data_IF_290155177168
#
_entry.id   IF_290155177168
#
_cell.length_a   1.000
_cell.length_b   1.000
_cell.length_c   1.000
_cell.angle_alpha   90.00
_cell.angle_beta   90.00
_cell.angle_gamma   90.00
#
_symmetry.space_group_name_H-M   'P 1'
#
loop_
_entity.id
_entity.type
_entity.pdbx_description
1 polymer ?
#
# COMPACT_ATOMS: atom_id res chain seq x y z
N UNK A 1 -30.86 -15.71 -67.13
CA UNK A 1 -30.37 -16.40 -68.33
C UNK A 1 -28.92 -15.19 -69.06
N UNK A 2 -27.64 -15.74 -68.77
CA UNK A 2 -26.35 -15.74 -69.42
C UNK A 2 -25.76 -16.47 -69.78
N UNK A 3 -25.45 -17.21 -70.99
CA UNK A 3 -24.51 -18.62 -71.19
C UNK A 3 -23.30 -18.23 -70.86
N UNK A 4 -22.25 -18.98 -70.50
CA UNK A 4 -21.27 -20.37 -71.27
C UNK A 4 -20.57 -21.27 -71.09
N UNK A 5 -20.03 -22.65 -70.83
CA UNK A 5 -19.32 -23.14 -71.85
C UNK A 5 -18.22 -22.49 -72.48
N UNK A 6 -17.16 -23.19 -72.04
CA UNK A 6 -16.89 -24.59 -72.46
C UNK A 6 -14.93 -25.01 -72.43
N UNK A 7 -15.24 -26.32 -71.72
CA UNK A 7 -14.39 -27.57 -72.92
C UNK A 7 -12.52 -27.29 -72.44
N UNK A 8 -11.92 -28.16 -71.79
CA UNK A 8 -11.40 -29.20 -72.13
C UNK A 8 -9.64 -29.33 -72.59
N UNK A 9 -8.78 -30.40 -72.25
CA UNK A 9 -7.36 -29.88 -71.59
C UNK A 9 -6.56 -30.48 -73.15
N UNK A 10 -5.03 -30.98 -71.91
CA UNK A 10 -4.05 -31.67 -72.83
C UNK A 10 -3.10 -31.57 -71.26
N UNK A 11 -2.54 -32.48 -71.14
CA UNK A 11 -1.71 -33.85 -71.63
C UNK A 11 -0.60 -33.09 -72.86
N UNK A 12 1.02 -33.24 -72.27
CA UNK A 12 1.38 -34.36 -71.52
C UNK A 12 3.42 -34.37 -72.01
N UNK A 13 3.83 -35.00 -71.01
CA UNK A 13 5.16 -35.91 -70.96
C UNK A 13 6.41 -34.65 -71.10
N UNK A 14 7.68 -35.52 -70.23
CA UNK A 14 8.73 -35.27 -70.51
C UNK A 14 9.80 -35.16 -69.54
N UNK A 15 10.09 -35.14 -67.70
CA UNK A 15 11.53 -36.09 -68.26
C UNK A 15 12.38 -34.96 -67.64
N UNK A 16 13.41 -35.24 -66.64
CA UNK A 16 14.17 -36.72 -65.87
C UNK A 16 14.85 -36.60 -64.28
N UNK A 17 15.30 -37.53 -64.40
CA UNK A 17 16.08 -38.44 -63.11
C UNK A 17 16.72 -37.22 -62.22
N UNK A 18 16.44 -37.76 -60.75
CA UNK A 18 17.83 -38.11 -60.09
C UNK A 18 17.47 -37.87 -58.63
N UNK A 19 18.06 -39.16 -58.02
CA UNK A 19 18.64 -39.57 -56.40
C UNK A 19 17.98 -38.77 -55.43
N UNK A 20 17.81 -39.45 -54.32
CA UNK A 20 18.52 -40.80 -53.70
C UNK A 20 17.88 -40.81 -52.35
N UNK A 21 17.75 -42.02 -51.95
CA UNK A 21 17.58 -42.56 -50.46
C UNK A 21 15.89 -43.15 -49.90
N UNK A 22 15.85 -44.27 -50.30
CA UNK A 22 14.91 -45.31 -49.11
C UNK A 22 15.63 -45.00 -47.91
N UNK A 23 14.93 -45.58 -46.97
CA UNK A 23 13.69 -46.60 -46.40
C UNK A 23 13.88 -46.87 -45.38
N UNK A 24 12.55 -47.63 -44.13
CA UNK A 24 12.47 -48.52 -43.51
C UNK A 24 12.40 -47.52 -42.36
N UNK A 25 11.10 -47.28 -41.25
CA UNK A 25 10.46 -48.30 -40.54
C UNK A 25 11.05 -48.88 -39.58
N UNK A 26 10.35 -48.50 -38.38
CA UNK A 26 10.48 -49.82 -36.55
C UNK A 26 10.09 -48.80 -35.50
N UNK A 27 9.01 -48.90 -35.30
CA UNK A 27 9.09 -49.88 -33.75
C UNK A 27 8.57 -49.25 -32.51
N UNK A 28 8.10 -49.05 -32.02
CA UNK A 28 8.09 -48.40 -30.34
C UNK A 28 8.44 -49.89 -29.67
N UNK A 29 9.18 -49.67 -28.80
CA UNK A 29 9.34 -50.43 -27.82
C UNK A 29 8.72 -50.09 -26.54
N UNK A 30 8.09 -51.27 -25.33
CA UNK A 30 6.93 -51.08 -24.96
C UNK A 30 7.60 -50.13 -23.07
N UNK A 31 6.77 -49.62 -21.99
CA UNK A 31 6.63 -49.04 -21.38
C UNK A 31 7.61 -49.89 -20.32
N UNK A 32 8.64 -49.78 -20.04
CA UNK A 32 9.12 -49.37 -18.50
C UNK A 32 9.21 -48.55 -17.80
N UNK A 33 8.40 -49.49 -16.65
CA UNK A 33 8.51 -48.79 -15.32
C UNK A 33 9.65 -48.90 -14.48
N UNK A 34 10.32 -48.55 -13.84
CA UNK A 34 11.15 -47.53 -12.84
C UNK A 34 12.63 -47.02 -13.30
N UNK A 35 11.91 -45.72 -12.38
CA UNK A 35 12.58 -44.76 -11.80
C UNK A 35 12.45 -44.30 -10.75
N UNK A 36 12.25 -44.47 -9.32
CA UNK A 36 11.81 -43.01 -8.25
C UNK A 36 13.17 -41.63 -8.83
N UNK A 37 12.17 -40.91 -9.37
CA UNK A 37 12.87 -39.63 -9.40
C UNK A 37 11.98 -38.82 -8.73
N UNK A 38 12.66 -38.72 -7.39
CA UNK A 38 11.82 -38.03 -6.22
C UNK A 38 11.44 -36.39 -6.78
N UNK A 39 10.20 -35.79 -6.63
CA UNK A 39 9.93 -34.61 -6.65
C UNK A 39 11.27 -34.30 -5.89
N UNK A 40 11.90 -32.93 -6.94
CA UNK A 40 12.68 -31.61 -5.79
C UNK A 40 11.91 -31.63 -4.75
N UNK A 41 12.63 -31.20 -3.92
CA UNK A 41 12.05 -30.85 -2.86
C UNK A 41 11.62 -29.67 -2.80
N UNK A 42 10.15 -29.33 -2.62
CA UNK A 42 9.23 -28.36 -2.27
C UNK A 42 10.30 -27.20 -1.31
N UNK A 43 10.99 -26.54 -2.04
CA UNK A 43 11.82 -25.11 -1.26
C UNK A 43 10.43 -24.86 -0.41
N UNK A 44 9.99 -24.73 0.34
CA UNK A 44 8.46 -24.38 1.36
C UNK A 44 9.53 -23.01 0.96
N UNK A 45 8.76 -22.28 -0.42
CA UNK A 45 9.06 -20.36 -0.91
C UNK A 45 8.00 -19.93 1.02
N UNK A 46 8.96 -20.11 1.83
CA UNK A 46 8.55 -19.15 2.66
C UNK A 46 7.99 -17.84 2.63
N UNK A 47 6.58 -17.87 2.53
CA UNK A 47 5.78 -16.36 1.93
C UNK A 47 6.32 -15.16 2.45
N UNK A 48 6.90 -14.59 1.27
CA UNK A 48 7.53 -13.23 1.25
C UNK A 48 7.16 -12.91 2.39
N UNK A 49 8.26 -12.89 3.30
CA UNK A 49 8.68 -11.97 4.44
C UNK A 49 8.08 -10.11 3.79
N UNK A 50 6.83 -10.02 3.49
CA UNK A 50 7.00 -8.66 2.78
C UNK A 50 8.09 -7.56 3.50
N UNK A 51 8.80 -7.59 3.16
CA UNK A 51 10.12 -7.19 3.17
C UNK A 51 9.96 -5.40 2.96
N UNK A 52 10.01 -4.52 3.83
CA UNK A 52 9.96 -3.09 3.34
C UNK A 52 10.99 -2.38 3.57
N UNK A 53 11.76 -1.50 2.22
CA UNK A 53 12.60 -1.08 2.20
C UNK A 53 12.87 0.22 2.61
N UNK A 54 13.41 1.04 3.76
CA UNK A 54 13.00 2.10 4.70
C UNK A 54 14.95 3.14 4.13
N UNK A 55 14.65 4.11 4.82
CA UNK A 55 15.95 4.42 4.85
C UNK A 55 15.91 5.37 5.95
N UNK A 56 16.74 5.14 7.02
CA UNK A 56 16.94 6.00 8.41
C UNK A 56 18.36 6.22 8.88
N UNK A 57 18.43 6.78 9.84
CA UNK A 57 19.55 7.80 10.48
C UNK A 57 19.51 7.85 11.88
N UNK A 58 20.38 6.84 12.48
CA UNK A 58 21.15 6.99 13.80
C UNK A 58 22.08 8.20 14.23
N UNK A 59 22.08 8.58 15.11
CA UNK A 59 23.22 8.88 16.12
C UNK A 59 24.09 8.86 17.38
N UNK A 60 24.95 8.53 17.61
CA UNK A 60 25.30 8.03 18.91
C UNK A 60 26.79 8.54 19.23
N UNK A 61 26.63 9.09 20.77
CA UNK A 61 28.21 9.59 21.01
C UNK A 61 29.63 9.14 21.43
N UNK A 62 30.43 9.35 21.02
CA UNK A 62 31.68 9.05 21.27
C UNK A 62 32.08 8.68 22.67
N UNK A 63 31.84 7.80 23.31
CA UNK A 63 31.94 7.27 24.35
C UNK A 63 33.52 6.97 24.78
N UNK A 64 33.98 6.19 26.04
CA UNK A 64 35.15 5.50 26.26
C UNK A 64 35.45 4.20 25.45
N UNK A 65 34.22 3.88 24.46
CA UNK A 65 33.88 3.01 23.94
C UNK A 65 34.87 3.14 22.53
N UNK A 66 35.00 4.53 21.86
CA UNK A 66 35.53 5.24 21.08
C UNK A 66 34.93 5.35 19.55
N UNK A 67 35.27 5.54 18.61
CA UNK A 67 34.36 5.83 17.19
C UNK A 67 33.83 3.92 16.97
N UNK A 68 34.15 3.04 17.10
CA UNK A 68 33.74 1.79 16.31
C UNK A 68 32.56 1.27 17.42
N UNK A 69 32.38 1.57 18.91
CA UNK A 69 31.61 1.58 19.53
C UNK A 69 30.42 2.41 19.01
N UNK A 70 30.40 3.95 18.79
CA UNK A 70 29.68 4.56 18.28
C UNK A 70 29.02 4.31 17.32
N UNK A 71 29.82 3.70 16.37
CA UNK A 71 29.22 3.53 14.90
C UNK A 71 28.59 2.31 15.44
N UNK A 72 28.61 1.37 15.82
CA UNK A 72 27.33 0.46 15.90
C UNK A 72 26.80 0.64 16.88
N UNK A 73 26.49 1.42 17.89
CA UNK A 73 25.44 1.79 18.32
C UNK A 73 24.39 3.08 17.48
N UNK A 74 25.07 4.24 16.73
CA UNK A 74 24.50 4.98 15.76
C UNK A 74 23.49 4.01 14.82
N UNK A 75 24.12 2.42 14.35
CA UNK A 75 23.87 2.24 13.61
C UNK A 75 22.66 1.01 13.90
N UNK A 76 22.27 0.04 15.20
CA UNK A 76 21.39 0.27 16.24
C UNK A 76 20.35 1.37 16.36
N UNK A 77 20.84 2.40 16.26
CA UNK A 77 19.48 3.59 16.58
C UNK A 77 19.05 4.00 15.06
N UNK A 78 19.56 3.93 14.22
CA UNK A 78 19.58 4.24 12.68
C UNK A 78 18.24 2.79 12.44
N UNK A 79 18.87 1.97 12.70
CA UNK A 79 17.95 0.32 12.61
C UNK A 79 16.58 0.84 13.46
N UNK A 80 16.44 0.91 14.60
CA UNK A 80 15.43 1.44 15.37
C UNK A 80 14.27 2.52 14.95
N UNK A 81 15.11 3.79 14.38
CA UNK A 81 14.16 4.92 13.51
C UNK A 81 13.32 4.20 12.38
N UNK A 82 14.32 2.99 11.86
CA UNK A 82 14.20 2.49 10.22
C UNK A 82 12.08 1.67 10.96
N UNK A 83 12.66 1.08 12.36
CA UNK A 83 11.12 0.11 12.45
C UNK A 83 10.21 0.89 13.15
N UNK A 84 10.80 2.34 13.90
CA UNK A 84 9.38 3.20 14.04
C UNK A 84 9.13 4.53 13.20
N UNK A 85 9.80 4.47 11.98
CA UNK A 85 9.47 5.00 10.71
C UNK A 85 8.47 4.19 10.17
N UNK A 86 8.70 2.91 9.52
CA UNK A 86 7.52 1.68 9.42
C UNK A 86 6.32 1.48 10.01
N UNK A 87 6.31 1.37 11.19
CA UNK A 87 5.25 1.03 12.43
C UNK A 87 4.65 2.66 12.39
N UNK A 88 5.16 3.71 12.71
CA UNK A 88 4.18 5.31 12.75
C UNK A 88 4.22 5.65 14.49
N UNK A 89 5.05 4.96 15.22
CA UNK A 89 5.01 4.93 16.53
C UNK A 89 5.40 6.23 17.86
N UNK A 90 5.94 6.50 16.64
CA UNK A 90 6.95 7.72 17.54
C UNK A 90 5.69 9.27 16.86
N UNK A 91 4.00 9.30 16.66
CA UNK A 91 3.48 9.72 16.66
C UNK A 91 2.06 9.29 17.59
N UNK A 92 2.13 8.51 18.07
CA UNK A 92 1.32 8.50 19.59
C UNK A 92 1.68 8.88 20.88
N UNK A 93 2.36 9.71 20.64
CA UNK A 93 2.70 10.17 22.08
C UNK A 93 1.38 11.48 23.13
N UNK A 94 0.09 11.55 22.46
CA UNK A 94 -0.49 11.71 23.07
C UNK A 94 -1.98 10.83 23.66
N UNK A 95 -1.65 9.46 23.85
CA UNK A 95 -2.32 8.96 24.96
C UNK A 95 -1.32 8.60 25.76
N UNK A 96 -1.45 9.25 27.05
CA UNK A 96 -1.06 9.39 28.25
C UNK A 96 -0.27 8.25 29.35
N UNK A 97 0.95 9.10 29.22
CA UNK A 97 1.71 8.97 30.75
C UNK A 97 1.89 7.45 31.77
N UNK A 98 1.36 6.22 31.02
CA UNK A 98 1.55 5.04 31.89
C UNK A 98 2.30 4.23 31.53
N UNK A 99 1.80 3.52 29.95
CA UNK A 99 2.76 2.74 29.43
C UNK A 99 4.14 2.71 28.51
N UNK A 100 4.38 4.60 28.12
CA UNK A 100 5.13 4.82 27.26
C UNK A 100 7.00 4.02 28.00
N UNK A 101 6.80 3.47 29.34
CA UNK A 101 8.29 3.65 29.71
C UNK A 101 8.90 1.77 28.91
N UNK A 102 7.14 0.66 29.60
CA UNK A 102 6.60 -0.10 28.98
C UNK A 102 7.35 -0.87 27.51
N UNK A 103 6.44 0.06 26.43
CA UNK A 103 6.37 0.39 25.28
C UNK A 103 7.64 0.57 24.37
N UNK A 104 8.38 1.69 25.37
CA UNK A 104 9.26 2.41 24.01
C UNK A 104 10.84 1.20 25.08
N UNK A 105 10.81 0.61 26.21
CA UNK A 105 12.16 -0.43 26.84
C UNK A 105 11.62 -1.91 25.35
N UNK A 106 10.31 -2.03 25.67
CA UNK A 106 10.20 -3.57 24.99
C UNK A 106 10.52 -3.14 23.18
N UNK A 107 10.07 -2.31 22.59
CA UNK A 107 11.02 -1.76 20.86
C UNK A 107 12.02 -1.69 21.01
N UNK A 108 12.81 -1.19 22.03
CA UNK A 108 14.17 -0.85 22.13
C UNK A 108 15.32 -1.45 22.55
N UNK A 109 14.57 -2.83 23.20
CA UNK A 109 15.37 -4.13 23.53
C UNK A 109 15.22 -5.18 22.33
N UNK A 110 14.39 -4.88 21.24
CA UNK A 110 14.28 -6.09 20.67
C UNK A 110 13.95 -5.35 18.80
N UNK A 111 14.22 -4.33 18.46
CA UNK A 111 14.43 -3.73 17.09
C UNK A 111 15.10 -4.47 16.24
N UNK A 112 16.79 -4.63 16.77
CA UNK A 112 17.28 -6.10 16.03
C UNK A 112 16.67 -6.94 15.30
N UNK A 113 15.59 -7.27 15.98
CA UNK A 113 15.06 -8.66 15.45
C UNK A 113 13.88 -8.59 13.67
N UNK A 114 13.67 -7.23 14.17
CA UNK A 114 12.59 -6.56 12.90
C UNK A 114 13.07 -6.29 11.71
N UNK A 115 14.44 -5.66 11.86
CA UNK A 115 15.15 -4.76 10.87
C UNK A 115 16.16 -5.60 10.63
N UNK A 116 17.09 -6.03 9.30
CA UNK A 116 18.10 -6.32 8.94
C UNK A 116 18.29 -4.86 8.30
N UNK A 117 19.90 -4.48 8.51
CA UNK A 117 21.07 -3.56 7.47
C UNK A 117 21.09 -4.29 6.38
N UNK A 118 20.80 -3.26 5.31
CA UNK A 118 21.03 -3.89 3.89
C UNK A 118 22.23 -3.10 2.88
N UNK A 119 22.00 -2.44 4.06
CA UNK A 119 23.44 -1.21 3.27
C UNK A 119 23.57 0.39 4.12
N UNK A 120 25.03 0.25 4.25
CA UNK A 120 25.44 1.83 5.28
C UNK A 120 25.35 2.75 3.69
N UNK A 121 24.66 3.71 3.73
CA UNK A 121 25.06 4.63 2.33
C UNK A 121 25.66 5.54 2.76
N UNK A 122 25.55 6.12 4.42
CA UNK A 122 26.58 7.39 4.43
C UNK A 122 27.32 7.48 6.13
N UNK A 123 28.50 7.53 6.66
CA UNK A 123 28.65 7.41 7.76
C UNK A 123 29.72 9.40 8.10
N UNK A 124 29.45 9.69 8.60
CA UNK A 124 29.79 11.31 9.32
C UNK A 124 30.38 10.89 10.43
N UNK A 125 31.72 10.97 10.74
CA UNK A 125 31.88 11.29 12.46
C UNK A 125 32.31 12.67 12.75
N UNK A 126 31.54 13.02 13.62
CA UNK A 126 31.89 14.53 14.21
C UNK A 126 33.25 13.97 15.43
N UNK A 127 33.18 15.11 16.29
CA UNK A 127 34.50 15.31 17.32
C UNK A 127 33.85 14.71 18.51
N UNK A 128 32.12 14.85 18.72
CA UNK A 128 31.60 14.27 19.79
C UNK A 128 30.75 13.07 19.55
N UNK A 129 30.31 13.15 18.14
CA UNK A 129 28.96 11.90 18.07
C UNK A 129 29.57 11.02 16.32
N UNK A 130 28.84 10.29 15.98
CA UNK A 130 29.11 9.38 14.63
C UNK A 130 28.18 9.60 14.28
N UNK A 131 27.32 9.77 13.12
CA UNK A 131 25.97 10.14 12.42
C UNK A 131 25.66 8.71 11.15
N UNK A 132 25.51 8.43 11.52
CA UNK A 132 25.07 7.26 10.13
C UNK A 132 24.13 7.20 9.29
N UNK A 133 23.82 6.95 8.19
CA UNK A 133 22.85 6.89 7.51
C UNK A 133 22.51 5.36 6.85
N UNK A 134 21.67 4.70 6.86
CA UNK A 134 21.45 2.86 6.97
C UNK A 134 20.26 2.87 5.64
N UNK A 135 20.16 1.81 5.26
CA UNK A 135 19.46 0.98 3.97
C UNK A 135 18.57 0.12 4.97
N UNK A 136 17.37 -0.18 5.69
CA UNK A 136 17.40 -1.31 6.23
C UNK A 136 15.89 -2.08 5.14
N UNK A 137 15.81 -3.62 5.61
CA UNK A 137 14.65 -4.00 5.25
C UNK A 137 14.05 -4.22 6.78
N UNK A 138 12.89 -3.70 6.61
CA UNK A 138 11.86 -3.76 7.33
C UNK A 138 11.00 -5.44 7.38
N UNK A 139 10.98 -6.54 8.05
CA UNK A 139 9.94 -7.76 7.94
C UNK A 139 8.55 -6.98 9.25
N UNK A 140 7.62 -6.97 7.66
CA UNK A 140 5.92 -6.38 8.04
C UNK A 140 5.74 -7.53 9.38
N UNK A 141 5.45 -9.09 8.72
CA UNK A 141 4.16 -10.24 9.52
C UNK A 141 4.95 -10.04 10.88
N UNK A 142 6.16 -10.35 11.29
CA UNK A 142 6.33 -10.45 12.61
C UNK A 142 5.93 -8.77 13.71
N UNK A 143 6.45 -7.73 13.12
CA UNK A 143 6.03 -6.57 13.59
C UNK A 143 4.91 -6.31 14.13
N UNK A 144 3.64 -6.43 13.17
CA UNK A 144 2.08 -6.09 12.87
C UNK A 144 2.13 -7.44 14.00
N UNK A 145 2.03 -8.33 13.72
CA UNK A 145 2.15 -10.07 14.90
C UNK A 145 2.42 -9.29 16.50
N UNK A 146 3.14 -8.87 16.69
CA UNK A 146 3.61 -8.04 17.94
C UNK A 146 3.25 -6.83 18.43
N UNK A 147 2.81 -5.79 17.48
CA UNK A 147 1.84 -4.36 17.71
C UNK A 147 0.56 -4.86 18.44
N UNK A 148 0.29 -5.93 17.68
CA UNK A 148 -1.04 -6.55 17.92
C UNK A 148 -1.50 -6.95 19.44
N UNK A 149 -0.26 -8.09 19.56
CA UNK A 149 -0.26 -8.12 20.92
C UNK A 149 0.47 -7.59 22.17
N UNK A 150 0.36 -5.98 21.77
CA UNK A 150 0.76 -4.72 22.60
C UNK A 150 -0.39 -4.58 22.60
N UNK A 151 -1.54 -4.45 21.99
CA UNK A 151 -2.74 -3.64 21.80
C UNK A 151 -2.54 -2.20 21.67
N UNK A 152 -1.34 -2.01 20.70
CA UNK A 152 -1.20 -0.63 19.90
C UNK A 152 -1.14 -0.15 18.82
N UNK A 153 -2.04 -1.53 18.25
CA UNK A 153 -3.06 -0.79 16.70
C UNK A 153 -3.47 0.05 16.55
N UNK A 154 -3.79 0.89 16.15
CA UNK A 154 -5.14 2.25 16.10
C UNK A 154 -6.10 1.64 15.79
N UNK A 155 -7.26 1.18 16.32
CA UNK A 155 -8.50 0.27 15.79
C UNK A 155 -9.25 1.74 14.35
N UNK A 156 -8.42 1.36 13.42
CA UNK A 156 -8.76 2.01 12.17
C UNK A 156 -9.94 1.40 11.28
N UNK A 157 -10.89 2.51 11.24
CA UNK A 157 -11.94 2.40 10.91
C UNK A 157 -11.74 2.01 9.44
N UNK A 158 -12.23 0.48 8.69
CA UNK A 158 -12.33 0.50 7.45
C UNK A 158 -13.43 0.20 6.79
N UNK A 159 -13.85 0.43 6.09
CA UNK A 159 -14.67 -0.14 4.50
C UNK A 159 -14.42 -0.86 3.31
N UNK A 160 -15.02 -1.92 3.72
CA UNK A 160 -14.90 -2.46 2.80
C UNK A 160 -15.93 -2.63 1.54
N UNK A 161 -15.98 -2.21 0.15
CA UNK A 161 -16.71 -2.64 -0.88
C UNK A 161 -16.14 -3.22 -2.22
N UNK A 162 -17.01 -3.76 -2.62
CA UNK A 162 -17.10 -4.87 -3.49
C UNK A 162 -17.47 -4.47 -4.87
N UNK A 163 -16.85 -4.90 -5.96
CA UNK A 163 -17.30 -4.54 -7.47
C UNK A 163 -16.78 -5.65 -8.34
N UNK A 164 -17.55 -5.77 -9.40
CA UNK A 164 -17.22 -6.69 -10.59
C UNK A 164 -18.45 -7.61 -10.59
N UNK A 165 -18.58 -8.64 -11.69
CA UNK A 165 -19.05 -9.51 -11.73
C UNK A 165 -18.65 -11.32 -12.82
N UNK A 166 -18.70 -12.00 -11.74
CA UNK A 166 -18.34 -13.36 -12.00
C UNK A 166 -19.33 -14.17 -12.73
N UNK A 167 -20.64 -13.85 -13.42
CA UNK A 167 -21.74 -14.85 -13.58
C UNK A 167 -22.01 -15.63 -12.31
N UNK A 168 -23.20 -16.32 -13.04
CA UNK A 168 -23.73 -16.40 -11.77
C UNK A 168 -25.07 -15.65 -10.84
N UNK A 169 -25.34 -16.74 -9.49
CA UNK A 169 -26.34 -15.53 -8.39
C UNK A 169 -25.18 -14.24 -8.79
N UNK A 170 -25.70 -12.71 -9.06
CA UNK A 170 -25.68 -11.55 -8.98
C UNK A 170 -25.24 -11.08 -7.55
N UNK A 171 -23.78 -10.72 -7.50
CA UNK A 171 -23.29 -10.34 -5.74
C UNK A 171 -23.10 -11.46 -4.75
N UNK A 172 -23.50 -12.69 -5.38
CA UNK A 172 -22.95 -13.55 -4.27
C UNK A 172 -21.23 -13.51 -3.69
N UNK A 173 -20.41 -13.45 -5.23
CA UNK A 173 -18.84 -13.82 -5.08
C UNK A 173 -18.19 -12.95 -4.51
N UNK A 174 -19.10 -11.49 -4.77
CA UNK A 174 -18.52 -10.17 -4.21
C UNK A 174 -19.09 -10.48 -2.46
N UNK A 175 -19.98 -10.84 -2.38
CA UNK A 175 -20.34 -10.65 -0.82
C UNK A 175 -19.54 -12.11 0.03
N UNK A 176 -18.92 -12.62 -0.57
CA UNK A 176 -18.46 -13.91 -0.52
C UNK A 176 -16.91 -13.78 0.38
N UNK A 177 -16.52 -12.81 -0.79
CA UNK A 177 -15.09 -12.18 -1.22
C UNK A 177 -15.02 -10.75 0.11
N UNK A 178 -15.85 -10.11 0.00
CA UNK A 178 -16.01 -8.78 1.32
C UNK A 178 -16.28 -9.57 2.78
N UNK A 179 -17.03 -10.47 2.76
CA UNK A 179 -17.42 -10.94 4.32
C UNK A 179 -15.77 -11.64 4.58
N UNK A 180 -14.93 -12.28 3.84
CA UNK A 180 -13.95 -12.91 3.94
C UNK A 180 -12.87 -11.92 4.53
N UNK A 181 -12.77 -10.74 3.82
CA UNK A 181 -12.19 -9.67 3.93
C UNK A 181 -12.62 -8.86 5.25
N UNK A 182 -13.75 -8.53 5.49
CA UNK A 182 -13.93 -7.50 6.89
C UNK A 182 -13.45 -9.05 7.98
N UNK A 183 -13.86 -10.21 7.73
CA UNK A 183 -13.73 -10.71 8.74
C UNK A 183 -12.02 -11.22 9.53
N UNK A 184 -10.64 -11.26 7.94
CA UNK A 184 -9.62 -11.00 8.79
C UNK A 184 -9.50 -9.61 8.78
N UNK A 185 -9.91 -9.13 8.59
CA UNK A 185 -9.70 -7.25 9.03
C UNK A 185 -10.26 -7.32 10.51
N UNK A 186 -11.16 -7.65 10.96
CA UNK A 186 -11.63 -7.66 12.57
C UNK A 186 -11.13 -8.40 13.40
N UNK A 187 -10.41 -9.56 12.80
CA UNK A 187 -9.54 -10.79 13.62
C UNK A 187 -7.97 -9.32 13.74
N UNK A 188 -7.54 -9.03 12.77
CA UNK A 188 -6.82 -8.55 12.74
C UNK A 188 -6.68 -7.10 13.69
N UNK A 189 -8.00 -6.72 14.51
CA UNK A 189 -8.06 -5.84 15.17
C UNK A 189 -8.96 -4.26 14.40
N UNK A 190 -9.31 -4.46 13.26
CA UNK A 190 -9.58 -3.29 12.88
C UNK A 190 -11.21 -3.32 12.99
N UNK A 191 -11.46 -2.09 13.27
CA UNK A 191 -13.00 -1.92 13.07
C UNK A 191 -13.45 -1.57 11.76
N UNK A 192 -14.37 -2.44 11.64
CA UNK A 192 -15.27 -2.47 10.05
C UNK A 192 -16.22 -2.07 9.98
N UNK A 193 -16.65 -0.69 9.67
CA UNK A 193 -17.32 0.20 9.50
C UNK A 193 -18.39 -0.23 8.17
N UNK A 194 -19.98 0.71 8.07
CA UNK A 194 -20.82 0.30 7.28
C UNK A 194 -20.44 0.82 6.23
N UNK A 195 -20.57 2.29 6.86
CA UNK A 195 -20.32 3.88 6.16
C UNK A 195 -19.17 3.99 5.46
N UNK A 196 -19.05 4.31 4.18
CA UNK A 196 -17.67 4.54 3.73
C UNK A 196 -17.08 6.31 4.41
N UNK A 197 -18.25 7.08 4.75
CA UNK A 197 -17.84 8.38 5.44
C UNK A 197 -17.36 8.36 6.91
N UNK A 198 -17.61 7.43 7.48
CA UNK A 198 -16.74 6.95 8.99
C UNK A 198 -15.33 5.98 9.29
N UNK A 199 -15.20 5.39 7.37
CA UNK A 199 -13.98 5.22 7.27
C UNK A 199 -13.11 5.93 7.31
N UNK A 200 -11.69 5.61 8.07
CA UNK A 200 -10.28 6.26 7.93
C UNK A 200 -9.77 5.29 6.52
N UNK A 201 -9.86 4.41 6.29
CA UNK A 201 -9.37 3.51 4.96
C UNK A 201 -10.63 2.90 3.79
N UNK A 202 -10.79 3.42 2.66
CA UNK A 202 -11.97 2.20 2.11
C UNK A 202 -11.05 1.09 1.17
N UNK A 203 -11.47 0.45 1.61
CA UNK A 203 -10.89 -1.31 0.66
C UNK A 203 -11.43 -1.36 -0.81
N UNK A 204 -11.03 -1.48 -1.59
CA UNK A 204 -12.39 -1.88 -2.92
C UNK A 204 -11.35 -3.33 -3.07
N UNK A 205 -12.34 -4.50 -3.34
CA UNK A 205 -12.10 -5.15 -3.51
C UNK A 205 -12.75 -6.13 -4.90
N UNK A 206 -12.31 -6.28 -5.81
CA UNK A 206 -12.90 -6.54 -7.30
C UNK A 206 -12.13 -8.13 -7.98
N UNK A 207 -12.96 -8.89 -7.64
CA UNK A 207 -12.58 -10.68 -8.31
C UNK A 207 -13.02 -10.23 -9.62
N UNK A 208 -12.27 -11.12 -9.81
CA UNK A 208 -12.54 -11.49 -12.24
C UNK A 208 -11.66 -12.91 -12.03
N UNK A 209 -12.34 -13.27 -13.32
CA UNK A 209 -11.52 -14.79 -14.22
C UNK A 209 -10.76 -14.76 -14.55
N UNK A 210 -9.33 -14.65 -14.42
CA UNK A 210 -8.08 -14.97 -15.48
C UNK A 210 -8.29 -15.76 -17.14
N UNK A 211 -8.87 -17.21 -16.43
CA UNK A 211 -8.61 -18.25 -17.02
C UNK A 211 -9.66 -19.32 -16.82
N UNK A 212 -10.12 -19.81 -17.74
CA UNK A 212 -10.57 -20.79 -17.79
C UNK A 212 -10.75 -21.69 -18.99
N UNK A 213 -10.00 -23.18 -18.44
CA UNK A 213 -9.96 -24.36 -19.31
C UNK A 213 -11.10 -25.55 -19.27
N UNK A 214 -11.59 -26.51 -20.06
CA UNK A 214 -12.40 -27.18 -19.89
C UNK A 214 -12.01 -28.47 -20.36
N UNK A 215 -12.12 -29.49 -19.38
CA UNK A 215 -11.47 -30.93 -19.77
C UNK A 215 -12.84 -31.67 -20.04
N UNK A 216 -13.22 -32.77 -21.09
CA UNK A 216 -14.19 -33.22 -21.38
C UNK A 216 -13.82 -34.47 -20.57
N UNK A 217 -14.59 -35.23 -20.00
CA UNK A 217 -14.41 -36.78 -19.37
C UNK A 217 -15.37 -37.72 -20.05
N UNK A 218 -15.17 -38.74 -19.80
CA UNK A 218 -16.37 -39.95 -20.09
C UNK A 218 -15.97 -40.71 -18.64
N UNK A 219 -17.08 -40.81 -17.98
CA UNK A 219 -17.07 -41.55 -16.77
C UNK A 219 -18.29 -42.49 -16.59
N UNK A 220 -18.13 -43.16 -15.90
CA UNK A 220 -19.76 -44.04 -15.29
C UNK A 220 -21.05 -43.93 -15.40
N UNK A 221 -20.97 -42.59 -15.37
CA UNK A 221 -22.32 -41.60 -15.13
C UNK A 221 -22.78 -41.41 -16.63
N UNK A 222 -21.62 -41.33 -17.45
CA UNK A 222 -21.72 -40.43 -18.40
C UNK A 222 -20.63 -39.71 -19.14
N UNK A 223 -20.97 -38.65 -20.25
CA UNK A 223 -20.39 -37.94 -20.37
C UNK A 223 -20.15 -36.15 -19.27
N UNK A 224 -19.03 -35.47 -18.70
CA UNK A 224 -19.10 -34.82 -18.12
C UNK A 224 -18.09 -33.53 -18.24
N UNK A 225 -18.13 -32.17 -17.97
CA UNK A 225 -16.83 -31.45 -18.17
C UNK A 225 -16.11 -30.90 -16.86
N UNK A 226 -15.01 -31.01 -16.88
CA UNK A 226 -14.30 -31.00 -15.99
C UNK A 226 -13.40 -29.23 -16.04
N UNK A 227 -14.07 -28.63 -15.06
CA UNK A 227 -13.71 -26.81 -15.47
C UNK A 227 -12.82 -26.57 -14.71
N UNK A 228 -11.30 -25.99 -14.77
CA UNK A 228 -10.14 -25.87 -14.17
C UNK A 228 -10.37 -24.26 -14.74
N UNK A 229 -10.63 -23.37 -13.47
CA UNK A 229 -10.83 -21.88 -13.29
C UNK A 229 -9.59 -21.08 -12.46
N UNK A 230 -9.04 -20.29 -13.20
CA UNK A 230 -8.10 -19.39 -12.44
C UNK A 230 -8.92 -18.22 -12.18
N UNK A 231 -9.49 -17.62 -11.02
CA UNK A 231 -9.48 -16.52 -10.38
C UNK A 231 -8.85 -15.75 -9.50
N UNK A 232 -8.52 -14.42 -9.86
CA UNK A 232 -7.74 -13.49 -9.47
C UNK A 232 -8.98 -12.70 -8.34
N UNK A 233 -8.03 -11.46 -7.27
CA UNK A 233 -8.80 -10.83 -6.38
C UNK A 233 -7.90 -9.82 -6.21
N UNK A 234 -8.43 -8.03 -6.52
CA UNK A 234 -7.21 -7.27 -6.67
C UNK A 234 -7.96 -6.32 -5.37
N UNK A 235 -7.83 -6.01 -5.00
CA UNK A 235 -7.41 -5.01 -3.96
C UNK A 235 -7.05 -3.37 -3.68
N UNK A 236 -7.63 -2.69 -4.12
CA UNK A 236 -7.42 -0.82 -3.85
C UNK A 236 -7.51 -0.94 -1.88
N UNK A 237 -6.82 -0.56 -1.24
CA UNK A 237 -7.14 0.43 -0.19
C UNK A 237 -6.65 1.80 -0.22
N UNK A 238 -7.87 2.74 0.23
CA UNK A 238 -7.54 4.08 -0.30
C UNK A 238 -8.04 4.70 1.49
N UNK A 239 -7.25 6.02 1.31
CA UNK A 239 -7.03 6.90 2.69
C UNK A 239 -8.46 7.64 2.44
N UNK A 240 -9.69 7.58 3.23
CA UNK A 240 -10.87 8.13 3.03
C UNK A 240 -10.64 9.52 2.68
N UNK A 241 -10.01 10.52 3.67
CA UNK A 241 -9.80 12.20 3.21
C UNK A 241 -9.04 12.51 2.24
N UNK A 242 -7.89 11.79 2.02
CA UNK A 242 -7.15 12.12 0.32
C UNK A 242 -7.14 11.45 -0.74
N UNK A 243 -7.98 10.35 -0.66
CA UNK A 243 -8.06 9.25 -1.80
C UNK A 243 -6.87 9.00 -2.20
N UNK A 244 -5.65 8.86 -1.31
CA UNK A 244 -4.38 8.26 -1.78
C UNK A 244 -4.66 6.47 -1.46
N UNK A 245 -4.02 6.53 -2.32
CA UNK A 245 -3.46 4.78 -2.40
C UNK A 245 -2.65 4.35 -1.92
N UNK A 246 -3.13 3.94 -0.69
CA UNK A 246 -2.09 3.27 0.44
C UNK A 246 -1.77 1.57 0.16
N UNK A 247 -2.32 0.68 -0.19
CA UNK A 247 -2.11 -0.82 -0.69
C UNK A 247 -2.79 -0.74 -1.53
N UNK A 248 -2.16 -1.63 -2.91
CA UNK A 248 -2.98 -2.06 -3.98
C UNK A 248 -2.01 -4.23 -4.03
N UNK A 249 -3.12 -4.63 -3.76
CA UNK A 249 -2.78 -5.84 -3.77
C UNK A 249 -3.41 -6.84 -4.78
N UNK A 250 -2.84 -8.28 -5.68
CA UNK A 250 -3.51 -8.75 -6.41
C UNK A 250 -2.86 -10.30 -5.95
N UNK A 251 -3.78 -11.27 -5.83
CA UNK A 251 -3.30 -12.61 -5.58
C UNK A 251 -4.19 -13.43 -7.07
N UNK A 252 -4.01 -14.87 -7.02
CA UNK A 252 -4.64 -15.54 -8.03
C UNK A 252 -4.67 -17.25 -7.66
N UNK A 253 -5.64 -17.55 -7.68
CA UNK A 253 -5.87 -19.07 -7.34
C UNK A 253 -6.52 -20.08 -8.91
N UNK A 254 -6.41 -21.22 -8.29
CA UNK A 254 -7.13 -21.92 -9.00
C UNK A 254 -8.19 -23.13 -8.54
N UNK A 255 -8.87 -23.47 -8.94
CA UNK A 255 -9.96 -24.54 -8.78
C UNK A 255 -10.43 -25.11 -9.86
N UNK A 256 -10.89 -26.69 -9.49
CA UNK A 256 -10.84 -27.65 -10.83
C UNK A 256 -12.58 -28.07 -9.99
N UNK A 257 -13.32 -28.13 -10.86
CA UNK A 257 -14.63 -28.12 -10.49
C UNK A 257 -15.59 -29.02 -11.52
N UNK A 258 -16.59 -29.68 -11.56
CA UNK A 258 -17.37 -30.42 -12.61
C UNK A 258 -18.64 -28.80 -13.01
N UNK A 259 -18.61 -27.99 -11.73
CA UNK A 259 -19.64 -26.48 -11.72
C UNK A 259 -18.65 -25.67 -12.26
N UNK A 260 -19.18 -25.05 -13.03
CA UNK A 260 -18.36 -23.91 -13.77
C UNK A 260 -18.46 -22.72 -12.91
N UNK A 261 -19.99 -22.14 -12.33
CA UNK A 261 -19.97 -21.52 -11.06
C UNK A 261 -19.43 -21.85 -9.83
N UNK A 262 -19.22 -23.21 -9.06
CA UNK A 262 -18.90 -23.44 -7.86
C UNK A 262 -17.07 -23.24 -8.11
N UNK A 263 -16.40 -23.65 -9.14
CA UNK A 263 -15.25 -23.46 -9.90
C UNK A 263 -14.90 -22.50 -9.97
N UNK A 264 -15.56 -21.10 -10.25
CA UNK A 264 -15.34 -19.51 -10.19
C UNK A 264 -14.75 -18.93 -8.57
N UNK A 265 -16.46 -19.75 -7.86
CA UNK A 265 -16.51 -19.21 -6.49
C UNK A 265 -15.26 -19.58 -5.48
N UNK A 266 -14.71 -21.03 -6.08
CA UNK A 266 -14.04 -21.61 -4.74
C UNK A 266 -12.61 -20.93 -5.26
N UNK A 267 -12.22 -20.80 -6.54
CA UNK A 267 -11.38 -19.89 -6.87
C UNK A 267 -10.67 -18.84 -6.41
N UNK A 268 -11.64 -17.81 -6.40
CA UNK A 268 -11.29 -16.58 -5.71
C UNK A 268 -11.38 -16.62 -4.50
N UNK A 269 -12.40 -17.40 -3.79
CA UNK A 269 -12.51 -17.65 -2.46
C UNK A 269 -11.49 -18.15 -1.72
N UNK A 270 -10.51 -18.87 -2.29
CA UNK A 270 -8.86 -18.99 -2.23
C UNK A 270 -7.63 -18.44 -2.41
N UNK A 271 -8.40 -17.66 -3.62
CA UNK A 271 -7.26 -16.30 -3.48
C UNK A 271 -7.92 -15.08 -2.61
N UNK A 272 -8.54 -15.17 -2.19
CA UNK A 272 -9.03 -13.82 -1.04
C UNK A 272 -8.67 -14.67 0.51
N UNK A 273 -8.38 -15.52 0.75
CA UNK A 273 -8.06 -16.17 2.09
C UNK A 273 -6.61 -16.33 2.05
N UNK A 274 -6.02 -15.84 0.52
CA UNK A 274 -4.42 -16.02 0.35
C UNK A 274 -4.28 -14.88 0.85
N UNK A 275 -4.77 -13.41 0.01
CA UNK A 275 -4.85 -11.91 -0.10
C UNK A 275 -4.78 -11.43 1.15
N UNK A 276 -6.13 -11.41 1.72
CA UNK A 276 -6.60 -10.89 3.77
C UNK A 276 -5.58 -10.46 4.30
N UNK A 277 -5.06 -11.66 4.61
CA UNK A 277 -3.64 -11.26 5.72
C UNK A 277 -2.81 -10.83 5.12
N UNK A 278 -2.17 -10.38 4.19
CA UNK A 278 -1.36 -9.83 3.22
C UNK A 278 -1.66 -8.65 3.18
N UNK A 279 -3.08 -8.30 3.33
CA UNK A 279 -3.60 -6.81 3.23
C UNK A 279 -3.95 -6.66 4.71
N UNK A 280 -4.50 -7.20 5.86
CA UNK A 280 -4.15 -6.97 7.13
C UNK A 280 -2.42 -5.74 7.22
N UNK A 281 -1.51 -7.10 7.41
CA UNK A 281 -0.49 -6.65 7.90
C UNK A 281 0.38 -5.41 6.91
N UNK A 282 -0.15 -4.88 5.55
CA UNK A 282 0.07 -3.84 4.97
C UNK A 282 -0.70 -2.63 5.69
N UNK A 283 -2.01 -2.93 5.92
CA UNK A 283 -3.08 -2.02 6.44
C UNK A 283 -2.57 -1.71 8.13
N UNK A 284 -1.49 -2.38 8.57
CA UNK A 284 -1.61 -2.17 10.47
C UNK A 284 -0.22 -1.16 10.37
N UNK A 285 0.50 -1.33 9.33
CA UNK A 285 1.90 -0.84 9.03
C UNK A 285 1.94 0.52 7.94
N UNK A 286 0.52 0.67 7.94
CA UNK A 286 -0.16 1.92 7.85
C UNK A 286 0.77 3.14 8.26
N UNK A 287 1.77 4.15 8.01
CA UNK A 287 2.26 5.45 8.83
C UNK A 287 1.20 6.01 9.08
N UNK A 288 0.77 6.26 10.21
CA UNK A 288 -0.16 7.44 10.63
C UNK A 288 0.18 8.37 9.96
N UNK A 289 -0.53 9.15 9.07
CA UNK A 289 -0.66 10.23 8.60
C UNK A 289 -0.64 11.08 10.32
N UNK A 290 0.57 11.61 10.11
CA UNK A 290 0.70 12.59 11.92
C UNK A 290 0.34 13.88 10.89
N UNK A 291 0.38 14.14 10.03
CA UNK A 291 -0.32 15.87 9.04
C UNK A 291 -1.13 15.49 7.90
N UNK A 292 -2.03 16.51 7.39
CA UNK A 292 -2.56 15.98 6.12
C UNK A 292 -2.20 17.63 5.51
N UNK A 293 -2.84 18.00 4.11
CA UNK A 293 -2.06 18.87 3.17
C UNK A 293 -3.19 19.89 3.45
N UNK A 294 -3.28 21.22 4.10
CA UNK A 294 -4.32 21.61 3.86
C UNK A 294 -4.27 23.00 3.20
N UNK A 295 -4.98 23.61 2.05
CA UNK A 295 -4.90 24.30 1.00
C UNK A 295 -5.50 25.73 1.72
N UNK A 296 -4.67 26.66 1.80
CA UNK A 296 -5.36 27.99 2.63
C UNK A 296 -5.12 28.94 1.86
N UNK A 297 -6.55 29.27 1.38
CA UNK A 297 -6.29 30.77 0.16
C UNK A 297 -6.93 31.63 1.11
N UNK A 298 -5.90 32.56 0.92
CA UNK A 298 -6.06 34.19 1.80
C UNK A 298 -5.91 35.15 0.88
N UNK A 299 -7.47 36.15 0.81
CA UNK A 299 -7.40 37.49 0.12
C UNK A 299 -6.85 38.79 1.07
N UNK A 300 -6.02 39.45 0.28
CA UNK A 300 -5.82 40.75 1.33
C UNK A 300 -4.76 40.62 1.48
N UNK A 301 -3.71 40.15 1.30
CA UNK A 301 -2.10 39.74 1.82
C UNK A 301 -1.04 40.88 1.32
N UNK A 302 -1.55 41.92 0.23
CA UNK A 302 -1.35 43.00 -0.38
C UNK A 302 0.33 42.44 -1.16
N UNK A 303 1.07 42.89 -0.08
CA UNK A 303 2.77 42.44 -0.71
C UNK A 303 3.39 41.51 0.18
N UNK A 304 4.69 40.79 -0.88
CA UNK A 304 5.26 39.72 -0.96
C UNK A 304 5.92 39.66 0.23
N UNK A 305 6.31 40.75 0.81
CA UNK A 305 6.97 41.08 2.42
C UNK A 305 6.11 40.33 3.39
N UNK A 306 4.75 40.77 3.32
CA UNK A 306 3.69 40.75 4.13
C UNK A 306 3.42 38.99 4.01
N UNK A 307 3.16 38.52 2.83
CA UNK A 307 3.18 37.24 2.54
C UNK A 307 3.86 36.48 3.30
N UNK A 308 5.40 36.69 3.15
CA UNK A 308 6.04 35.68 3.78
C UNK A 308 6.05 36.03 5.47
N UNK A 309 5.62 36.89 5.85
CA UNK A 309 6.04 37.20 7.31
C UNK A 309 4.31 36.34 7.79
N UNK A 310 3.73 36.31 6.88
CA UNK A 310 2.40 35.63 7.39
C UNK A 310 2.76 34.10 7.16
N UNK A 311 3.66 33.78 6.54
CA UNK A 311 4.13 32.25 5.98
C UNK A 311 5.05 32.00 7.50
N UNK A 312 5.96 32.64 7.94
CA UNK A 312 6.45 32.31 9.47
C UNK A 312 5.68 32.37 9.85
N UNK A 313 4.93 33.15 10.52
CA UNK A 313 3.79 32.93 11.71
C UNK A 313 2.91 31.71 11.94
N UNK A 314 2.58 31.01 10.35
CA UNK A 314 1.93 29.77 10.10
C UNK A 314 2.67 28.59 10.31
N UNK A 315 4.04 28.91 10.04
CA UNK A 315 5.22 27.70 10.29
C UNK A 315 4.96 27.54 12.11
N UNK A 316 5.03 28.48 12.45
CA UNK A 316 5.17 28.67 14.47
C UNK A 316 3.78 28.06 14.89
N UNK A 317 2.46 28.42 13.74
CA UNK A 317 1.12 27.41 14.72
C UNK A 317 1.99 26.36 15.37
N UNK A 318 0.84 26.40 16.49
CA UNK A 318 0.78 24.81 17.20
C UNK A 318 0.28 23.26 16.31
N UNK A 319 0.63 22.51 15.61
CA UNK A 319 -0.31 21.20 14.91
C UNK A 319 0.54 21.52 13.44
N UNK A 320 1.12 22.67 13.16
CA UNK A 320 1.24 22.87 11.47
C UNK A 320 3.14 22.63 11.60
N UNK A 321 3.37 21.47 10.84
CA UNK A 321 4.44 21.29 10.50
C UNK A 321 5.18 21.51 9.63
N UNK A 322 5.01 22.40 8.50
CA UNK A 322 5.19 23.26 7.57
C UNK A 322 4.36 23.44 6.48
N UNK A 323 4.81 24.50 6.29
CA UNK A 323 3.87 25.79 5.26
C UNK A 323 4.61 26.01 3.32
N UNK A 324 4.22 25.34 2.60
CA UNK A 324 4.59 25.90 1.53
C UNK A 324 3.57 26.90 0.59
N UNK A 325 4.04 27.68 0.50
CA UNK A 325 3.77 28.96 -0.83
C UNK A 325 3.87 28.18 -2.31
N UNK A 326 1.95 28.42 -2.52
CA UNK A 326 1.67 27.33 -4.25
C UNK A 326 1.94 29.07 -5.14
N UNK A 327 1.33 29.79 -4.63
CA UNK A 327 1.00 31.16 -5.57
C UNK A 327 0.76 32.37 -4.96
N UNK A 328 1.31 33.21 -5.44
CA UNK A 328 0.59 34.89 -4.82
C UNK A 328 0.50 35.53 -6.28
N UNK A 329 -0.94 35.83 -5.97
CA UNK A 329 -1.55 36.87 -7.88
C UNK A 329 -2.48 37.65 -6.83
N UNK A 330 -2.66 39.04 -7.67
CA UNK A 330 -3.77 39.45 -7.69
C UNK A 330 -4.09 40.13 -5.98
N UNK A 331 -3.35 39.83 -5.16
CA UNK A 331 -3.58 40.47 -3.54
C UNK A 331 -3.45 38.98 -2.64
N UNK A 332 -4.31 38.01 -3.74
CA UNK A 332 -4.45 36.47 -3.30
C UNK A 332 -3.43 35.91 -3.17
N UNK A 333 -3.50 34.89 -2.31
CA UNK A 333 -2.09 34.09 -1.80
C UNK A 333 -2.49 32.69 -1.36
N UNK A 334 -2.07 31.63 -1.73
CA UNK A 334 -2.22 30.73 -1.86
C UNK A 334 -1.02 29.33 -1.10
N UNK A 335 -1.57 28.98 -0.03
CA UNK A 335 -0.58 28.29 1.10
C UNK A 335 -1.20 26.42 0.97
N UNK A 336 -0.16 25.58 1.18
CA UNK A 336 -0.42 24.22 1.43
C UNK A 336 0.17 24.02 3.06
N UNK A 337 -0.53 24.35 3.90
CA UNK A 337 -0.06 23.81 5.16
C UNK A 337 -0.29 22.33 5.58
N UNK A 338 1.25 21.52 5.95
CA UNK A 338 0.54 20.44 6.23
C UNK A 338 0.50 20.34 7.82
N UNK A 339 -0.79 20.59 8.02
CA UNK A 339 -1.14 19.93 9.65
C UNK A 339 -1.44 18.75 10.32
N UNK A 340 -1.17 18.54 11.52
CA UNK A 340 -1.12 17.53 11.79
C UNK A 340 -2.93 16.83 12.42
N UNK A 341 -3.18 15.84 11.95
CA UNK A 341 -4.12 15.07 12.37
C UNK A 341 -5.15 15.44 13.49
N UNK A 342 -4.54 15.90 14.99
CA UNK A 342 -5.02 16.38 16.09
C UNK A 342 -5.59 18.07 16.02
N UNK A 343 -4.91 18.85 14.87
CA UNK A 343 -4.73 20.18 14.96
C UNK A 343 -5.69 20.67 14.34
N UNK A 344 -6.26 19.42 12.81
CA UNK A 344 -7.57 20.01 12.13
C UNK A 344 -8.26 20.39 12.45
N UNK A 345 -8.83 19.88 13.49
CA UNK A 345 -10.63 20.17 14.31
C UNK A 345 -10.35 22.16 14.83
N UNK A 346 -9.35 21.92 15.36
CA UNK A 346 -8.91 23.58 15.65
C UNK A 346 -8.05 24.76 14.77
N UNK A 347 -7.74 24.26 13.57
CA UNK A 347 -6.68 24.91 12.45
C UNK A 347 -7.90 26.01 12.46
N UNK A 348 -8.70 26.55 11.80
CA UNK A 348 -9.66 27.50 11.60
C UNK A 348 -9.67 28.45 12.70
N UNK A 349 -10.11 27.86 14.26
CA UNK A 349 -10.08 28.53 15.33
C UNK A 349 -8.46 29.14 15.58
N UNK A 350 -7.78 28.51 15.32
CA UNK A 350 -6.15 28.92 15.61
C UNK A 350 -5.83 30.01 14.68
N UNK A 351 -5.97 30.05 13.25
CA UNK A 351 -5.72 30.99 12.17
C UNK A 351 -6.66 32.43 12.55
N UNK A 352 -7.39 32.18 13.45
CA UNK A 352 -8.58 33.36 13.82
C UNK A 352 -7.64 34.13 15.55
N UNK A 353 -7.53 33.07 16.37
CA UNK A 353 -6.86 33.76 17.71
C UNK A 353 -5.61 33.66 17.64
N UNK A 354 -4.85 32.88 16.91
CA UNK A 354 -3.24 32.82 17.68
C UNK A 354 -2.63 34.00 17.01
N UNK A 355 -1.97 34.13 18.71
CA UNK A 355 -1.29 35.58 19.02
C UNK A 355 -0.43 35.84 17.92
N UNK A 356 0.67 35.14 16.69
CA UNK A 356 1.28 35.26 15.93
C UNK A 356 0.82 35.54 14.69
N UNK A 357 -0.67 35.35 14.70
CA UNK A 357 -1.40 35.64 13.30
C UNK A 357 -2.49 37.35 13.50
N UNK A 358 -2.76 37.55 14.66
CA UNK A 358 -2.92 38.91 15.31
C UNK A 358 -2.99 39.81 14.19
N UNK A 359 -1.46 40.09 14.24
CA UNK A 359 -0.95 41.18 13.06
C UNK A 359 -2.03 41.31 11.88
N UNK A 360 -1.95 40.24 11.56
CA UNK A 360 -2.82 40.14 9.91
C UNK A 360 -4.35 40.11 10.22
N UNK A 361 -5.22 39.68 11.07
CA UNK A 361 -6.00 39.62 11.46
C UNK A 361 -7.24 38.74 10.72
N UNK A 362 -6.63 37.49 10.45
CA UNK A 362 -7.24 36.68 9.76
C UNK A 362 -8.74 36.41 10.06
N UNK A 363 -9.87 36.27 9.22
CA UNK A 363 -10.73 35.94 8.99
C UNK A 363 -11.30 34.26 8.20
N UNK A 364 -11.69 33.20 9.02
CA UNK A 364 -12.15 32.31 8.35
C UNK A 364 -13.32 32.46 7.57
N UNK A 365 -13.62 32.39 6.49
CA UNK A 365 -15.15 32.75 5.38
C UNK A 365 -15.27 31.36 5.09
N UNK A 366 -14.66 30.26 5.03
CA UNK A 366 -15.28 28.76 4.99
C UNK A 366 -13.93 28.07 5.57
N UNK A 367 -14.64 26.88 5.89
CA UNK A 367 -13.76 25.44 6.25
C UNK A 367 -14.22 24.32 5.77
N UNK A 368 -13.71 24.17 4.52
CA UNK A 368 -13.95 22.36 4.00
C UNK A 368 -13.11 20.99 4.43
N UNK A 369 -12.50 21.79 5.12
CA UNK A 369 -10.99 20.62 6.28
C UNK A 369 -10.06 20.42 5.44
N UNK A 370 -9.88 20.11 4.18
CA UNK A 370 -8.82 20.07 3.38
C UNK A 370 -8.51 21.21 2.33
N UNK A 371 -9.60 22.85 2.89
CA UNK A 371 -9.44 24.06 2.17
C UNK A 371 -10.16 24.72 2.90
N UNK A 372 -9.22 25.90 3.42
CA UNK A 372 -9.97 26.56 4.30
C UNK A 372 -9.63 28.49 3.25
N UNK A 373 -10.52 29.08 3.07
CA UNK A 373 -10.52 30.31 2.86
C UNK A 373 -10.94 31.13 3.82
N UNK A 374 -9.65 32.28 3.81
CA UNK A 374 -9.41 33.34 4.56
C UNK A 374 -9.64 34.45 4.06
N UNK A 375 -9.44 35.66 4.80
CA UNK A 375 -9.63 37.08 4.29
C UNK A 375 -8.34 37.97 5.40
N UNK A 376 -6.95 38.50 5.16
CA UNK A 376 -6.29 39.05 5.97
C UNK A 376 -6.70 40.78 5.65
N UNK A 377 -7.12 40.93 6.49
CA UNK A 377 -7.40 42.55 6.51
C UNK A 377 -5.79 43.60 7.23
N UNK A 378 -6.10 44.28 6.06
CA UNK A 378 -4.46 45.09 6.42
C UNK A 378 -4.71 46.12 7.62
N UNK A 379 -3.64 46.56 7.93
CA UNK A 379 -3.13 47.54 8.65
C UNK A 379 -3.33 49.11 7.72
N UNK A 380 -4.73 49.71 7.54
CA UNK A 380 -4.03 51.04 6.84
C UNK A 380 -2.51 51.63 6.76
N UNK A 381 -2.22 51.99 5.56
CA UNK A 381 -0.89 52.31 5.73
C UNK A 381 -0.44 53.92 6.35
N UNK A 382 0.20 53.74 7.41
CA UNK A 382 0.58 55.08 7.88
C UNK A 382 1.24 56.01 6.99
N UNK A 383 0.23 57.11 6.83
CA UNK A 383 0.25 58.01 5.91
C UNK A 383 1.63 58.97 5.59
N UNK A 384 2.20 59.05 4.16
CA UNK A 384 2.32 60.45 3.77
C UNK A 384 1.60 60.78 2.43
#
# INVERSE_FOLDING_TARGET
MIRSVVRFPLGSLSATLASLSALVAQAQPPLSVTDTSAPPPVTATVAPSEVREVVATGTAAIGTGGVLAARRAAEAQALRNAVEKTTGVFVSARTLTQNYVLVRDQVTTRAEGFATLKERLNESVGPESVTVRVRALVSLRPLAERLKGLGLTRAWRVHVTGAGNLGGTPGAHILAATASLEATLTEAGFVVVSDKKEADIEVLTTPQIVTTHTLPLVTAAGPMTMYTVRGQITTRATRAPTGEVVSALATADTDTNISLVTARSNATAAATRTLAPRLAEALMLLPARDSQPVQLVVSGVGSAARAGRLEDALNLLAGVRGVTRRSLKGGEAVWELDVLTDALPLLSRRLEEDAALRPFRLLVASDGGARIVAAARGSRPSGR
#
